data_IF_316564781725
#
_entry.id   IF_316564781725
#
_cell.length_a   1.000
_cell.length_b   1.000
_cell.length_c   1.000
_cell.angle_alpha   90.00
_cell.angle_beta   90.00
_cell.angle_gamma   90.00
#
_symmetry.space_group_name_H-M   'P 1'
#
loop_
_entity.id
_entity.type
_entity.pdbx_description
1 polymer ?
#
# COMPACT_ATOMS: atom_id res chain seq x y z
N UNK A 1 39.34 54.21 -1.57
CA UNK A 1 37.78 53.26 -1.84
C UNK A 1 38.56 51.64 -3.22
N UNK A 2 39.16 51.60 -3.48
CA UNK A 2 39.80 50.32 -4.13
C UNK A 2 39.40 49.53 -3.22
N UNK A 3 39.58 49.11 -1.97
CA UNK A 3 39.77 48.34 -0.79
C UNK A 3 38.33 47.38 -0.61
N UNK A 4 37.32 48.57 -0.11
CA UNK A 4 36.18 47.73 0.06
C UNK A 4 35.31 47.36 -0.78
N UNK A 5 35.32 47.64 -2.45
CA UNK A 5 35.44 47.06 -3.39
C UNK A 5 35.24 45.68 -3.90
N UNK A 6 36.64 45.38 -3.73
CA UNK A 6 36.75 43.86 -3.69
C UNK A 6 36.43 43.19 -2.20
N UNK A 7 36.42 43.64 -1.17
CA UNK A 7 35.60 42.92 -0.27
C UNK A 7 34.26 42.46 -0.62
N UNK A 8 33.43 43.36 -0.85
CA UNK A 8 31.80 43.19 -1.56
C UNK A 8 31.63 42.40 -2.42
N UNK A 9 32.86 42.39 -3.41
CA UNK A 9 32.38 41.00 -4.38
C UNK A 9 33.09 39.74 -4.13
N UNK A 10 33.59 39.70 -3.09
CA UNK A 10 34.04 38.20 -2.16
C UNK A 10 32.99 37.75 -1.21
N UNK A 11 31.95 38.60 -0.72
CA UNK A 11 30.76 38.37 -0.08
C UNK A 11 29.68 37.87 -0.90
N UNK A 12 29.80 38.87 -1.96
CA UNK A 12 28.71 38.60 -3.36
C UNK A 12 28.70 36.80 -3.75
N UNK A 13 29.71 36.91 -4.16
CA UNK A 13 30.30 35.35 -4.72
C UNK A 13 30.16 34.54 -3.53
N UNK A 14 30.31 34.48 -2.61
CA UNK A 14 30.22 33.20 -1.35
C UNK A 14 28.67 33.32 -1.17
N UNK A 15 27.58 34.23 -1.65
CA UNK A 15 26.23 33.92 -1.07
C UNK A 15 25.68 33.24 -2.69
N UNK A 16 26.18 33.37 -3.58
CA UNK A 16 26.29 32.29 -4.61
C UNK A 16 26.36 30.88 -4.37
N UNK A 17 26.62 30.77 -3.41
CA UNK A 17 27.23 28.91 -3.34
C UNK A 17 26.32 28.38 -2.30
N UNK A 18 25.44 28.94 -1.46
CA UNK A 18 24.10 28.39 -0.93
C UNK A 18 23.62 27.93 -2.07
N UNK A 19 23.70 27.01 -3.10
CA UNK A 19 22.76 26.93 -4.11
C UNK A 19 22.02 25.82 -3.67
N UNK A 20 20.47 25.60 -4.38
CA UNK A 20 19.52 24.95 -4.10
C UNK A 20 19.87 23.44 -3.99
N UNK A 21 20.13 22.40 -2.66
CA UNK A 21 19.75 21.32 -2.66
C UNK A 21 18.64 21.10 -3.94
N UNK A 22 18.90 21.02 -5.15
CA UNK A 22 18.25 20.14 -6.25
C UNK A 22 17.72 18.64 -5.33
N UNK A 23 16.34 18.92 -4.99
CA UNK A 23 15.76 17.57 -4.38
C UNK A 23 16.09 17.13 -5.85
N UNK A 24 16.29 16.02 -5.67
CA UNK A 24 16.82 14.93 -7.02
C UNK A 24 15.18 14.22 -6.05
N UNK A 25 14.12 15.08 -6.54
CA UNK A 25 13.06 14.51 -6.32
C UNK A 25 13.22 13.37 -7.62
N UNK A 26 13.21 11.87 -6.98
CA UNK A 26 13.05 10.98 -7.95
C UNK A 26 11.37 11.36 -7.77
N UNK A 27 11.01 11.07 -9.24
CA UNK A 27 9.32 10.92 -9.11
C UNK A 27 8.68 9.46 -9.15
N UNK A 28 9.15 9.53 -8.42
CA UNK A 28 8.98 7.95 -8.04
C UNK A 28 7.39 8.09 -7.24
N UNK A 29 6.36 7.76 -8.08
CA UNK A 29 4.86 7.06 -7.15
C UNK A 29 5.33 6.59 -5.74
N UNK A 30 4.72 7.14 -4.86
CA UNK A 30 4.58 6.41 -3.75
C UNK A 30 3.84 4.90 -3.92
N UNK A 31 4.50 4.04 -3.42
CA UNK A 31 3.72 2.87 -3.70
C UNK A 31 1.99 2.83 -2.75
N UNK A 32 0.86 2.09 -3.35
CA UNK A 32 -0.28 2.52 -2.40
C UNK A 32 -0.24 1.40 -1.20
N UNK A 33 -0.46 2.49 0.14
CA UNK A 33 -0.73 1.47 1.20
C UNK A 33 -1.96 1.15 1.70
N UNK A 34 -2.24 0.04 2.88
CA UNK A 34 -3.92 -0.38 2.68
C UNK A 34 -3.41 0.42 4.46
N UNK A 35 -5.11 0.78 5.11
CA UNK A 35 -5.22 1.46 6.22
C UNK A 35 -6.38 0.85 6.87
N UNK A 36 -6.48 0.52 8.06
CA UNK A 36 -7.87 0.08 8.25
C UNK A 36 -8.91 0.78 8.71
N UNK A 37 -10.06 0.83 8.04
CA UNK A 37 -11.28 1.55 8.30
C UNK A 37 -11.35 1.52 9.24
N UNK A 38 -11.89 2.95 10.55
CA UNK A 38 -12.20 3.11 11.65
C UNK A 38 -13.97 2.66 11.65
N UNK A 39 -14.21 2.42 10.58
CA UNK A 39 -15.93 1.36 10.56
C UNK A 39 -15.82 0.60 11.23
N UNK A 40 -17.01 0.29 12.68
CA UNK A 40 -17.21 -0.58 13.32
C UNK A 40 -17.55 -2.08 12.53
N UNK A 41 -16.43 -3.13 12.38
CA UNK A 41 -16.56 -4.61 12.34
C UNK A 41 -17.90 -4.71 12.80
N UNK A 42 -18.62 -4.86 12.54
CA UNK A 42 -19.80 -5.64 13.48
C UNK A 42 -19.71 -7.22 14.33
N UNK A 43 -18.32 -7.62 13.66
CA UNK A 43 -17.72 -8.60 14.73
C UNK A 43 -16.80 -8.18 15.88
N UNK A 44 -17.29 -8.94 16.84
CA UNK A 44 -16.81 -8.54 18.50
C UNK A 44 -15.66 -9.60 18.01
N UNK A 45 -14.66 -9.54 17.48
CA UNK A 45 -13.24 -10.21 17.58
C UNK A 45 -12.02 -9.08 18.04
N UNK A 46 -11.85 -9.29 19.16
CA UNK A 46 -10.76 -9.16 19.54
C UNK A 46 -9.25 -9.07 18.99
N UNK A 47 -9.18 -9.19 17.84
CA UNK A 47 -8.18 -9.45 16.29
C UNK A 47 -7.56 -7.69 16.11
N UNK A 48 -7.23 -7.67 16.90
CA UNK A 48 -5.89 -6.02 16.53
C UNK A 48 -4.89 -7.02 15.70
N UNK A 49 -4.79 -6.14 14.64
CA UNK A 49 -3.33 -6.75 13.69
C UNK A 49 -2.02 -6.42 14.89
N UNK A 50 -1.31 -7.43 14.70
CA UNK A 50 0.20 -6.79 15.42
C UNK A 50 0.59 -6.29 14.04
N UNK A 51 2.00 -6.21 14.92
CA UNK A 51 3.35 -5.37 13.82
C UNK A 51 4.06 -6.92 13.51
N UNK A 52 3.54 -7.16 12.54
CA UNK A 52 4.55 -8.34 11.45
C UNK A 52 3.42 -8.94 10.84
N UNK A 53 1.70 -8.44 11.02
CA UNK A 53 1.24 -9.36 10.41
C UNK A 53 1.09 -8.84 8.67
N UNK A 54 0.66 -9.97 8.30
CA UNK A 54 0.30 -9.75 6.30
C UNK A 54 -0.71 -10.51 5.93
N UNK A 55 -1.12 -9.74 4.89
CA UNK A 55 -2.36 -9.92 4.15
C UNK A 55 -1.91 -9.80 2.65
N UNK A 56 -2.75 -10.49 1.72
CA UNK A 56 -2.61 -10.84 0.59
C UNK A 56 -3.46 -10.07 -0.26
N UNK A 57 -2.73 -9.10 -1.26
CA UNK A 57 -3.52 -7.96 -2.08
C UNK A 57 -3.90 -8.72 -3.60
N UNK A 58 -4.48 -8.50 -3.97
CA UNK A 58 -4.97 -8.41 -5.25
C UNK A 58 -6.01 -7.09 -6.02
N UNK A 59 -5.55 -7.05 -6.88
CA UNK A 59 -6.23 -5.22 -7.75
C UNK A 59 -6.51 -5.97 -9.11
N UNK A 60 -7.69 -4.98 -9.51
CA UNK A 60 -8.08 -5.26 -10.35
C UNK A 60 -8.65 -4.10 -11.38
N UNK A 61 -7.82 -3.72 -12.76
CA UNK A 61 -8.32 -2.47 -12.72
C UNK A 61 -10.25 -2.59 -13.88
N UNK A 62 -10.68 -1.34 -13.63
CA UNK A 62 -12.02 -1.15 -14.06
C UNK A 62 -11.75 -0.73 -15.45
N UNK A 63 -12.54 -1.62 -16.75
CA UNK A 63 -13.32 -1.36 -17.55
C UNK A 63 -14.00 -0.66 -17.83
N UNK A 64 -15.17 -0.48 -17.09
CA UNK A 64 -16.23 0.59 -16.90
C UNK A 64 -15.87 1.32 -15.49
N UNK A 65 -15.88 3.03 -15.58
CA UNK A 65 -15.76 3.34 -14.07
C UNK A 65 -16.73 3.21 -13.29
N UNK A 66 -17.73 2.96 -13.51
CA UNK A 66 -19.63 2.56 -12.61
C UNK A 66 -19.26 1.48 -12.25
N UNK A 67 -18.64 0.70 -12.65
CA UNK A 67 -18.56 -0.79 -12.83
C UNK A 67 -17.78 -1.77 -11.48
N UNK A 68 -17.91 -2.18 -10.42
CA UNK A 68 -16.44 -2.86 -9.66
C UNK A 68 -16.23 -3.64 -10.89
N UNK A 69 -14.76 -3.84 -10.65
CA UNK A 69 -14.05 -4.90 -11.58
C UNK A 69 -14.12 -5.79 -10.51
N UNK A 70 -14.14 -7.40 -11.35
CA UNK A 70 -13.93 -8.58 -11.40
C UNK A 70 -12.68 -8.99 -11.00
N UNK A 71 -12.24 -10.07 -9.90
CA UNK A 71 -10.99 -10.47 -9.90
C UNK A 71 -10.90 -11.86 -11.19
N UNK A 72 -9.81 -12.00 -12.35
CA UNK A 72 -9.29 -13.16 -12.45
C UNK A 72 -8.85 -14.46 -11.76
N UNK A 73 -8.86 -15.33 -12.61
CA UNK A 73 -7.82 -16.44 -12.12
C UNK A 73 -6.36 -15.85 -11.66
N UNK A 74 -6.17 -15.28 -12.88
CA UNK A 74 -4.68 -14.91 -13.03
C UNK A 74 -4.63 -13.26 -13.91
N UNK A 75 -3.26 -12.89 -14.20
CA UNK A 75 -3.22 -12.02 -14.91
C UNK A 75 -4.01 -10.53 -14.70
N UNK A 76 -4.54 -10.23 -13.06
CA UNK A 76 -5.17 -9.36 -12.60
C UNK A 76 -3.77 -8.09 -12.79
N UNK A 77 -4.64 -6.70 -12.47
CA UNK A 77 -3.48 -5.33 -12.66
C UNK A 77 -2.23 -5.92 -11.44
N UNK A 78 -2.85 -6.64 -10.13
CA UNK A 78 -1.78 -7.47 -9.41
C UNK A 78 -1.95 -8.56 -8.76
N UNK A 79 -1.35 -9.57 -8.58
CA UNK A 79 -1.93 -10.91 -8.22
C UNK A 79 -0.94 -11.33 -7.02
N UNK A 80 -1.24 -11.49 -5.65
CA UNK A 80 -1.08 -11.77 -4.81
C UNK A 80 -0.15 -11.19 -3.88
N UNK A 81 -0.25 -9.66 -3.98
CA UNK A 81 1.09 -9.17 -3.29
C UNK A 81 1.09 -8.65 -2.04
N UNK A 82 2.07 -9.32 -1.01
CA UNK A 82 2.25 -9.17 0.17
C UNK A 82 2.72 -7.46 0.76
N UNK A 83 1.65 -7.21 1.91
CA UNK A 83 1.63 -6.44 2.44
C UNK A 83 2.26 -6.57 4.10
N UNK A 84 2.21 -5.95 4.89
CA UNK A 84 3.01 -6.44 6.14
C UNK A 84 2.48 -4.98 6.65
N UNK A 85 1.97 -5.41 8.05
CA UNK A 85 1.91 -4.29 8.80
C UNK A 85 2.74 -3.93 9.48
N UNK A 86 2.92 -2.37 9.45
CA UNK A 86 3.91 -2.03 10.26
C UNK A 86 3.82 -1.07 12.04
N UNK A 87 2.62 -1.68 12.19
CA UNK A 87 2.06 -0.88 13.73
C UNK A 87 1.06 0.21 13.67
N UNK A 88 0.58 0.67 11.91
CA UNK A 88 -0.50 1.87 11.52
C UNK A 88 -1.04 0.97 10.44
N UNK A 89 -0.07 0.79 9.45
CA UNK A 89 -0.54 0.49 8.13
C UNK A 89 -0.24 -0.66 7.55
N UNK A 90 -0.73 -1.07 6.54
CA UNK A 90 -0.46 -2.34 5.66
C UNK A 90 0.47 -1.53 4.13
N UNK A 91 2.16 -1.99 4.35
CA UNK A 91 2.99 -1.52 3.55
C UNK A 91 4.10 -2.60 2.61
N UNK A 92 4.13 -2.42 0.93
CA UNK A 92 4.50 -3.81 0.47
C UNK A 92 5.82 -4.58 1.24
N UNK A 93 6.03 -5.37 1.11
CA UNK A 93 6.68 -6.50 1.45
C UNK A 93 8.16 -6.21 0.38
N UNK A 94 8.66 -5.49 0.49
CA UNK A 94 9.57 -4.91 -0.74
C UNK A 94 9.17 -4.43 -1.82
N UNK A 95 9.92 -3.82 -2.56
CA UNK A 95 9.64 -3.71 -4.10
C UNK A 95 8.58 -3.89 -4.97
N UNK A 96 8.80 -5.30 -5.10
CA UNK A 96 8.91 -6.50 -5.79
C UNK A 96 6.54 -6.56 -5.75
N UNK A 97 6.65 -6.47 -4.43
CA UNK A 97 5.13 -6.11 -3.63
C UNK A 97 4.29 -4.61 -3.97
N UNK A 98 4.91 -3.94 -4.16
CA UNK A 98 4.62 -2.68 -4.49
C UNK A 98 3.72 -2.68 -5.55
N UNK A 99 2.34 -1.93 -5.49
CA UNK A 99 1.15 -0.96 -5.61
C UNK A 99 1.39 0.10 -6.43
N UNK A 100 1.37 0.71 -7.81
CA UNK A 100 1.33 1.84 -8.03
C UNK A 100 0.13 2.82 -8.14
N UNK A 101 0.25 4.02 -7.63
CA UNK A 101 -1.36 4.25 -8.25
C UNK A 101 -0.82 4.24 -9.80
N UNK A 102 -2.46 4.52 -10.59
CA UNK A 102 -2.92 4.74 -11.71
C UNK A 102 -3.64 5.83 -12.38
N UNK A 103 -3.69 6.54 -13.47
CA UNK A 103 -4.43 6.91 -13.96
C UNK A 103 -5.78 6.71 -14.36
N UNK A 104 -6.46 5.58 -13.89
CA UNK A 104 -7.73 4.74 -13.92
C UNK A 104 -8.31 3.98 -13.32
N UNK A 105 -9.09 3.56 -12.68
CA UNK A 105 -9.64 3.38 -11.37
C UNK A 105 -9.90 1.89 -11.23
N UNK A 106 -8.73 1.78 -10.05
CA UNK A 106 -8.59 0.01 -9.46
C UNK A 106 -9.03 -0.10 -8.54
N UNK A 107 -9.36 -1.55 -8.30
CA UNK A 107 -10.30 -1.57 -7.37
C UNK A 107 -9.72 -2.79 -6.42
N UNK A 108 -9.33 -3.06 -5.45
CA UNK A 108 -8.58 -3.61 -4.36
C UNK A 108 -9.35 -5.25 -3.78
N UNK A 109 -8.53 -5.89 -3.58
CA UNK A 109 -9.29 -7.13 -2.64
C UNK A 109 -8.09 -7.82 -1.55
N UNK A 110 -8.29 -7.83 -0.51
CA UNK A 110 -7.17 -8.21 0.56
C UNK A 110 -8.06 -9.61 1.40
N UNK A 111 -7.00 -10.29 1.86
CA UNK A 111 -7.74 -11.49 2.44
C UNK A 111 -6.17 -11.65 3.70
N UNK A 112 -6.70 -12.07 4.90
CA UNK A 112 -5.78 -12.51 6.22
C UNK A 112 -6.21 -13.48 6.38
N UNK A 113 -4.95 -14.68 7.09
CA UNK A 113 -3.55 -14.08 6.83
C UNK A 113 -2.97 -14.43 5.66
N UNK A 114 -1.74 -14.04 5.11
CA UNK A 114 -0.68 -14.15 4.02
C UNK A 114 -0.68 -15.43 3.66
N UNK A 115 -1.36 -16.03 2.48
CA UNK A 115 -0.71 -17.44 1.88
C UNK A 115 -0.19 -16.99 0.39
N UNK A 116 0.09 -18.00 -0.11
CA UNK A 116 0.19 -18.30 -1.82
C UNK A 116 -0.15 -19.01 -2.45
N UNK A 117 -1.23 -17.64 -3.43
CA UNK A 117 -2.21 -17.74 -3.96
C UNK A 117 -2.59 -18.00 -4.96
N UNK A 118 -2.46 -18.61 -6.22
CA UNK A 118 -2.57 -18.91 -8.02
C UNK A 118 -3.48 -18.51 -8.41
N UNK A 119 -4.68 -18.38 -7.65
CA UNK A 119 -5.85 -18.62 -8.60
C UNK A 119 -7.09 -17.54 -6.95
N UNK A 120 -7.18 -16.39 -7.34
CA UNK A 120 -8.04 -16.23 -6.38
C UNK A 120 -9.50 -16.35 -6.01
N UNK A 121 -10.05 -16.93 -7.25
CA UNK A 121 -11.75 -17.43 -7.55
C UNK A 121 -11.34 -18.85 -6.79
N UNK A 122 -10.16 -19.85 -6.90
CA UNK A 122 -10.00 -20.80 -6.11
C UNK A 122 -9.15 -21.10 -4.57
N UNK A 123 -9.14 -19.59 -3.54
CA UNK A 123 -8.79 -19.81 -2.59
C UNK A 123 -9.13 -21.24 -1.37
N UNK A 124 -8.39 -22.25 -1.29
CA UNK A 124 -8.63 -22.95 -0.26
C UNK A 124 -8.08 -22.61 0.93
N UNK A 125 -8.40 -22.65 1.89
CA UNK A 125 -7.99 -22.26 3.27
C UNK A 125 -7.86 -23.15 4.23
N UNK A 126 -6.43 -23.72 4.97
CA UNK A 126 -6.90 -24.69 5.91
C UNK A 126 -6.82 -24.14 7.25
N UNK A 127 -7.85 -24.74 8.28
CA UNK A 127 -8.30 -24.31 9.48
C UNK A 127 -7.18 -25.47 9.97
N UNK A 128 -6.88 -24.74 11.22
CA UNK A 128 -5.91 -25.74 12.14
C UNK A 128 -6.72 -26.92 12.76
N UNK A 129 -6.47 -28.04 13.11
CA UNK A 129 -6.89 -28.90 13.89
C UNK A 129 -7.15 -29.01 14.67
N UNK A 130 -5.89 -27.95 15.92
CA UNK A 130 -5.58 -26.87 16.92
C UNK A 130 -5.67 -26.10 16.80
N UNK A 131 -7.03 -25.56 17.18
CA UNK A 131 -6.99 -23.68 17.55
C UNK A 131 -6.37 -23.19 18.62
N UNK A 132 -5.12 -23.69 19.31
CA UNK A 132 -4.67 -22.83 20.54
C UNK A 132 -4.27 -21.47 19.41
N UNK A 133 -3.69 -21.24 18.78
CA UNK A 133 -3.62 -20.22 17.93
C UNK A 133 -4.83 -19.37 16.91
N UNK A 134 -5.73 -18.62 17.27
CA UNK A 134 -6.62 -18.12 16.61
C UNK A 134 -6.79 -17.48 15.34
N UNK A 135 -5.46 -16.60 15.73
CA UNK A 135 -4.56 -16.07 14.43
C UNK A 135 -3.80 -16.46 12.97
N UNK A 136 -4.19 -17.67 13.34
CA UNK A 136 -3.74 -18.80 11.85
C UNK A 136 -4.68 -19.04 11.29
N UNK A 137 -6.33 -19.46 12.36
CA UNK A 137 -7.15 -20.11 11.65
C UNK A 137 -8.45 -19.24 11.53
N UNK A 138 -8.53 -17.32 11.44
CA UNK A 138 -9.14 -16.57 10.86
C UNK A 138 -8.83 -16.21 9.93
N UNK A 139 -10.08 -16.54 8.86
CA UNK A 139 -9.78 -15.98 7.31
C UNK A 139 -10.46 -14.78 7.42
N UNK A 140 -9.83 -13.94 7.40
CA UNK A 140 -10.65 -12.45 6.73
C UNK A 140 -10.16 -11.67 5.47
N UNK A 141 -11.45 -11.51 5.18
CA UNK A 141 -11.10 -10.60 3.57
C UNK A 141 -11.90 -9.18 3.54
N UNK A 142 -11.57 -8.23 3.36
CA UNK A 142 -11.68 -6.98 2.84
C UNK A 142 -11.65 -6.51 0.82
N UNK A 143 -12.26 -5.56 0.95
CA UNK A 143 -12.57 -4.73 -0.62
C UNK A 143 -12.66 -3.45 -0.31
N UNK A 144 -11.97 -2.34 -1.20
CA UNK A 144 -12.16 -1.44 -1.45
C UNK A 144 -12.09 -1.04 -3.09
N UNK A 145 -13.88 -1.05 -3.05
CA UNK A 145 -13.99 -0.65 -4.75
C UNK A 145 -14.99 0.55 -5.46
N UNK A 146 -14.21 1.72 -4.37
CA UNK A 146 -14.25 3.59 -4.99
C UNK A 146 -13.12 3.41 -6.10
N UNK A 147 -12.26 2.51 -6.51
CA UNK A 147 -11.37 2.88 -7.43
C UNK A 147 -10.71 4.54 -7.90
N UNK A 148 -10.58 4.29 -6.53
CA UNK A 148 -9.57 5.59 -5.97
C UNK A 148 -8.46 5.62 -6.35
N UNK A 149 -7.97 6.36 -7.08
CA UNK A 149 -6.21 7.15 -7.50
C UNK A 149 -5.96 7.54 -6.06
N UNK A 150 -5.91 7.19 -5.03
CA UNK A 150 -5.17 7.13 -3.55
C UNK A 150 -4.20 6.63 -3.44
N UNK A 151 -3.05 6.85 -2.86
CA UNK A 151 -2.19 6.39 -2.12
C UNK A 151 -2.91 5.41 -0.68
N UNK A 152 -3.39 6.45 0.10
CA UNK A 152 -3.95 5.79 1.05
C UNK A 152 -5.27 5.25 0.72
N UNK A 153 -5.38 3.20 1.14
CA UNK A 153 -6.54 2.61 0.32
C UNK A 153 -7.37 2.63 2.05
N UNK A 154 -8.31 2.43 2.48
CA UNK A 154 -9.00 1.95 3.88
C UNK A 154 -9.54 0.89 3.68
N UNK A 155 -9.26 -0.26 4.17
CA UNK A 155 -9.61 -1.50 4.36
C UNK A 155 -10.67 -1.89 5.81
N UNK A 156 -11.99 -2.68 5.02
CA UNK A 156 -12.73 -2.89 6.47
C UNK A 156 -13.15 -4.33 6.57
N UNK A 157 -12.55 -4.99 7.04
CA UNK A 157 -11.77 -6.47 7.48
C UNK A 157 -13.16 -7.23 8.37
#
# INVERSE_FOLDING_TARGET
>A
MKKHFLSYISVLLLALLLGCEKDTGTSGSSPVCFYLSPEPSTRATDTEFEKGDAIGVFAAARDDESVPAQLRPSGNFADNKKYIFDGEKFVPDGESNSIFITSYPIDYYAYYPYATVDNPLEFTFHVAADQESLTESDLMYARNTDGSGKNNIPLTF
#
